data_IF_490127381379
#
_entry.id   IF_490127381379
#
_cell.length_a   1.000
_cell.length_b   1.000
_cell.length_c   1.000
_cell.angle_alpha   90.00
_cell.angle_beta   90.00
_cell.angle_gamma   90.00
#
_symmetry.space_group_name_H-M   'P 1'
#
loop_
_entity.id
_entity.type
_entity.pdbx_description
1 polymer ?
#
# COMPACT_ATOMS: atom_id res chain seq x y z
N UNK A 1 13.00 4.06 -13.36
CA UNK A 1 12.54 5.96 -13.08
C UNK A 1 12.15 6.58 -14.58
N UNK A 2 11.37 7.10 -14.01
CA UNK A 2 10.21 7.67 -15.44
C UNK A 2 9.84 9.23 -15.26
N UNK A 3 10.52 10.20 -16.11
CA UNK A 3 10.46 11.47 -16.12
C UNK A 3 10.99 12.20 -14.78
N UNK A 4 12.13 11.07 -14.76
CA UNK A 4 13.09 11.56 -13.04
C UNK A 4 12.56 11.24 -12.12
N UNK A 5 10.99 10.65 -11.70
CA UNK A 5 10.34 10.04 -10.81
C UNK A 5 10.58 8.82 -10.57
N UNK A 6 10.83 8.08 -8.92
CA UNK A 6 10.69 7.13 -8.65
C UNK A 6 9.42 6.13 -9.44
N UNK A 7 9.51 5.12 -9.30
CA UNK A 7 8.72 4.28 -9.98
C UNK A 7 8.19 2.85 -8.88
N UNK A 8 7.19 3.32 -8.62
CA UNK A 8 6.66 1.75 -7.45
C UNK A 8 5.67 0.98 -8.50
N UNK A 9 5.62 -0.40 -8.28
CA UNK A 9 5.12 -0.88 -8.45
C UNK A 9 4.22 -1.80 -7.26
N UNK A 10 3.23 -1.88 -7.82
CA UNK A 10 1.74 -2.37 -6.49
C UNK A 10 0.62 -3.13 -6.93
N UNK A 11 0.37 -4.46 -7.08
CA UNK A 11 -0.30 -5.25 -7.29
C UNK A 11 -1.77 -4.73 -7.02
N UNK A 12 -1.86 -3.92 -6.05
CA UNK A 12 -3.11 -3.16 -5.46
C UNK A 12 -3.66 -1.97 -6.71
N UNK A 13 -2.74 -1.71 -7.75
CA UNK A 13 -3.18 -0.74 -9.01
C UNK A 13 -3.69 -1.75 -10.15
N UNK A 14 -5.11 -1.40 -10.40
CA UNK A 14 -5.55 -2.09 -11.82
C UNK A 14 -4.76 -1.80 -12.35
N UNK A 15 -4.76 -2.79 -13.46
CA UNK A 15 -3.94 -3.12 -14.96
C UNK A 15 -4.49 -1.31 -15.55
N UNK A 16 -3.58 -1.05 -16.85
CA UNK A 16 -4.14 -0.11 -17.33
C UNK A 16 -4.17 1.01 -16.61
N UNK A 17 -3.86 1.05 -15.56
CA UNK A 17 -4.16 2.73 -14.52
C UNK A 17 -3.02 2.65 -13.65
N UNK A 18 -2.54 4.04 -13.49
CA UNK A 18 -1.78 4.57 -12.43
C UNK A 18 -2.15 5.62 -11.81
N UNK A 19 -1.01 6.10 -10.97
CA UNK A 19 -1.53 7.19 -9.83
C UNK A 19 -0.13 7.85 -9.91
N UNK A 20 -0.25 9.32 -10.00
CA UNK A 20 1.27 9.97 -9.69
C UNK A 20 0.55 10.65 -8.67
N UNK A 21 1.72 10.87 -7.10
CA UNK A 21 1.76 10.62 -6.23
C UNK A 21 2.70 12.01 -5.59
N UNK A 22 2.76 12.71 -5.18
CA UNK A 22 3.64 13.67 -4.25
C UNK A 22 3.47 13.17 -3.00
N UNK A 23 4.33 12.82 -2.42
CA UNK A 23 4.80 11.76 -1.32
C UNK A 23 4.40 13.10 0.29
N UNK A 24 4.46 14.17 -0.73
CA UNK A 24 4.41 15.28 0.81
C UNK A 24 3.39 16.01 1.37
N UNK A 25 2.25 15.51 0.04
CA UNK A 25 1.00 15.74 0.29
C UNK A 25 -0.31 14.71 1.04
N UNK A 26 0.71 13.73 1.32
CA UNK A 26 -0.08 12.35 2.52
C UNK A 26 0.64 12.88 3.93
N UNK A 27 -0.26 13.13 4.91
CA UNK A 27 0.05 13.15 5.96
C UNK A 27 0.13 11.54 6.61
N UNK A 28 1.01 10.72 6.82
CA UNK A 28 1.16 9.18 6.81
C UNK A 28 1.50 8.85 8.85
N UNK A 29 0.99 8.08 9.45
CA UNK A 29 1.15 7.36 10.80
C UNK A 29 1.30 6.22 10.83
N UNK A 30 2.53 5.74 10.67
CA UNK A 30 2.85 4.33 10.70
C UNK A 30 3.73 3.98 12.05
N UNK A 31 2.56 3.07 13.01
CA UNK A 31 3.14 2.28 13.88
C UNK A 31 3.92 1.19 14.00
N UNK A 32 4.61 0.76 14.71
CA UNK A 32 5.43 -0.35 14.48
C UNK A 32 4.73 -1.60 14.67
N UNK A 33 5.44 -2.53 13.38
CA UNK A 33 4.53 -4.12 13.51
C UNK A 33 4.56 -4.84 15.09
N UNK A 34 3.83 -5.53 15.81
CA UNK A 34 3.51 -6.03 17.24
C UNK A 34 3.30 -7.42 16.67
N UNK A 35 4.15 -8.45 16.82
CA UNK A 35 3.98 -10.09 16.98
C UNK A 35 3.67 -10.47 18.40
N UNK A 36 2.95 -11.44 18.20
CA UNK A 36 2.30 -12.02 19.27
C UNK A 36 2.60 -13.31 18.50
N UNK A 37 3.14 -14.41 19.49
CA UNK A 37 2.74 -15.75 19.24
C UNK A 37 1.94 -16.78 20.54
N UNK A 38 1.32 -17.12 20.49
CA UNK A 38 0.39 -18.27 21.19
C UNK A 38 0.18 -20.00 20.91
N UNK A 39 0.53 -20.11 21.73
CA UNK A 39 0.63 -21.95 21.74
C UNK A 39 -0.77 -22.43 22.46
N UNK A 40 -1.65 -22.00 22.95
CA UNK A 40 -2.41 -21.96 23.77
C UNK A 40 -3.79 -21.97 22.78
N UNK A 41 -4.02 -20.83 21.80
CA UNK A 41 -5.30 -20.47 20.91
C UNK A 41 -5.90 -21.89 20.02
N UNK A 42 -4.55 -22.65 19.69
CA UNK A 42 -4.66 -23.48 18.21
C UNK A 42 -4.32 -24.42 18.99
N UNK A 43 -4.30 -24.87 20.44
CA UNK A 43 -3.85 -26.30 21.24
C UNK A 43 -4.59 -27.33 20.79
N UNK A 44 -5.89 -27.36 20.51
CA UNK A 44 -6.31 -28.27 20.12
C UNK A 44 -6.37 -28.81 18.27
N UNK A 45 -5.62 -28.08 17.77
CA UNK A 45 -5.30 -28.43 16.00
C UNK A 45 -3.99 -28.65 16.23
N UNK A 46 -3.26 -29.10 17.52
CA UNK A 46 -1.75 -29.24 17.42
C UNK A 46 -1.20 -28.31 16.48
N UNK A 47 -1.11 -26.61 16.67
CA UNK A 47 -0.74 -25.65 16.24
C UNK A 47 -0.87 -24.42 16.78
N UNK A 48 0.58 -23.16 16.22
CA UNK A 48 0.78 -22.33 16.86
C UNK A 48 0.16 -21.08 16.30
N UNK A 49 -0.16 -20.48 17.07
CA UNK A 49 -1.07 -19.04 16.57
C UNK A 49 0.06 -17.73 16.46
N UNK A 50 0.50 -17.36 15.15
CA UNK A 50 1.01 -15.76 15.23
C UNK A 50 0.37 -14.79 14.77
N UNK A 51 0.44 -13.84 15.79
CA UNK A 51 -0.76 -12.53 15.39
C UNK A 51 0.64 -11.34 15.02
N UNK A 52 0.48 -10.92 14.12
CA UNK A 52 0.89 -9.23 13.55
C UNK A 52 -0.10 -8.50 13.57
N UNK A 53 0.44 -7.16 14.29
CA UNK A 53 -1.03 -6.23 15.19
C UNK A 53 0.04 -4.81 14.47
N UNK A 54 -0.75 -4.02 13.91
CA UNK A 54 0.13 -2.43 13.78
C UNK A 54 -0.87 -1.29 13.45
N UNK A 55 -1.22 -0.26 13.75
CA UNK A 55 -1.56 0.95 13.90
C UNK A 55 -1.60 1.82 12.09
N UNK A 56 -1.82 1.80 11.46
CA UNK A 56 -1.32 2.57 10.01
C UNK A 56 -2.63 3.42 10.01
N UNK A 57 -2.39 4.65 9.57
CA UNK A 57 -3.11 6.23 9.07
C UNK A 57 -2.61 6.85 8.55
N UNK A 58 -3.38 7.35 7.43
CA UNK A 58 -3.02 8.27 6.37
C UNK A 58 -4.32 9.37 6.25
N UNK A 59 -4.11 10.04 5.73
CA UNK A 59 -4.78 11.64 5.43
C UNK A 59 -4.22 12.36 3.99
N UNK A 60 -4.91 12.31 2.84
CA UNK A 60 -4.76 13.40 1.86
C UNK A 60 -4.72 15.03 2.16
N UNK A 61 -4.25 15.49 2.58
CA UNK A 61 -3.77 17.16 2.47
C UNK A 61 -4.30 17.65 1.60
N UNK A 62 -3.78 17.37 0.68
CA UNK A 62 -3.60 18.36 -1.10
C UNK A 62 -3.87 17.16 -2.50
N UNK A 63 -5.06 17.01 -2.07
CA UNK A 63 -5.34 16.25 -3.01
C UNK A 63 -5.06 17.14 -4.71
N UNK A 64 -5.20 18.00 -4.94
CA UNK A 64 -4.66 19.08 -5.77
C UNK A 64 -3.36 18.49 -6.55
N UNK A 65 -2.60 17.89 -5.86
CA UNK A 65 -1.17 17.86 -6.04
C UNK A 65 -0.91 15.79 -6.75
N UNK A 66 -2.03 15.21 -6.67
CA UNK A 66 -2.62 13.72 -6.67
C UNK A 66 -3.06 13.35 -7.90
N UNK A 67 -2.62 12.83 -8.93
CA UNK A 67 -3.51 12.60 -10.18
C UNK A 67 -3.70 10.77 -10.66
N UNK A 68 -4.59 10.23 -10.43
CA UNK A 68 -4.84 9.45 -11.43
C UNK A 68 -4.88 9.37 -12.79
N UNK A 69 -4.44 8.64 -13.69
CA UNK A 69 -4.19 8.08 -15.58
C UNK A 69 -4.75 6.77 -15.64
N UNK A 70 -5.38 7.01 -16.55
CA UNK A 70 -5.38 5.26 -17.35
C UNK A 70 -4.48 5.58 -18.79
N UNK A 71 -3.86 4.30 -19.23
CA UNK A 71 -3.65 4.03 -20.03
C UNK A 71 -4.39 3.41 -20.96
N UNK A 72 -5.22 4.00 -21.99
CA UNK A 72 -5.99 3.05 -22.82
C UNK A 72 -5.17 2.29 -23.92
N UNK A 73 -5.42 0.91 -23.89
CA UNK A 73 -4.55 0.38 -24.16
C UNK A 73 -4.28 0.82 -25.34
N UNK A 74 -3.34 0.51 -26.33
CA UNK A 74 -2.36 -0.08 -27.78
C UNK A 74 -3.33 -0.18 -29.09
N UNK A 75 -3.86 1.45 -28.82
CA UNK A 75 -4.08 1.30 -30.44
C UNK A 75 -2.73 2.46 -31.04
N UNK A 76 -2.20 2.32 -31.75
CA UNK A 76 -1.36 2.76 -32.69
C UNK A 76 -1.74 4.24 -33.69
N UNK A 77 -1.22 4.95 -33.83
CA UNK A 77 -0.94 5.85 -34.90
C UNK A 77 0.45 6.40 -34.73
#
# INVERSE_FOLDING_TARGET
MLLDLPVVRSPFVPAGTGVVVDATAIASAVGPVRIATSEHALFAQDAIQIRATWRIGWKVMRPTRIGRFTVAGAGGS
#
